data_IF_547263922710
#
_entry.id   IF_547263922710
#
_cell.length_a   1.000
_cell.length_b   1.000
_cell.length_c   1.000
_cell.angle_alpha   90.00
_cell.angle_beta   90.00
_cell.angle_gamma   90.00
#
_symmetry.space_group_name_H-M   'P 1'
#
loop_
_entity.id
_entity.type
_entity.pdbx_description
1 polymer ?
2 non-polymer ?
3 non-polymer ?
4 water ?
#
# COMPACT_ATOMS: atom_id res chain seq x y z
N UNK A 1 -15.74 -1.31 -7.82
CA UNK A 1 -14.31 -1.56 -7.98
C UNK A 1 -13.82 -2.78 -7.19
N UNK A 2 -12.62 -3.23 -7.38
CA UNK A 2 -11.82 -4.36 -6.96
C UNK A 2 -10.46 -3.93 -6.52
N UNK A 3 -9.69 -4.77 -5.87
CA UNK A 3 -8.37 -4.40 -5.38
C UNK A 3 -7.37 -4.46 -6.56
N UNK A 4 -6.47 -3.48 -6.59
CA UNK A 4 -5.43 -3.41 -7.57
C UNK A 4 -4.06 -3.39 -6.86
N UNK A 5 -3.03 -3.72 -7.60
CA UNK A 5 -1.70 -3.95 -7.03
C UNK A 5 -0.63 -3.14 -7.79
N UNK A 6 0.50 -2.99 -7.15
CA UNK A 6 1.66 -2.41 -7.78
C UNK A 6 2.80 -3.41 -7.84
N UNK A 7 3.77 -3.17 -8.73
CA UNK A 7 4.90 -4.09 -8.83
C UNK A 7 5.75 -4.07 -7.61
N UNK A 8 5.69 -3.05 -6.75
CA UNK A 8 6.38 -3.05 -5.49
C UNK A 8 5.55 -3.73 -4.40
N UNK A 9 4.53 -4.50 -4.78
CA UNK A 9 3.82 -5.36 -3.84
C UNK A 9 2.98 -4.54 -2.85
N UNK A 10 2.45 -3.41 -3.31
CA UNK A 10 1.43 -2.68 -2.60
C UNK A 10 0.07 -2.97 -3.22
N UNK A 11 -1.00 -2.61 -2.51
CA UNK A 11 -2.35 -2.68 -3.05
C UNK A 11 -3.08 -1.38 -2.75
N UNK A 12 -4.13 -1.16 -3.55
CA UNK A 12 -5.05 -0.05 -3.28
C UNK A 12 -6.47 -0.54 -3.62
N UNK A 13 -7.40 -0.14 -2.76
CA UNK A 13 -8.81 -0.24 -3.04
C UNK A 13 -9.37 1.19 -3.11
N UNK A 14 -10.41 1.37 -3.92
CA UNK A 14 -10.98 2.69 -4.08
C UNK A 14 -12.48 2.70 -3.89
N UNK A 15 -12.98 3.82 -3.36
CA UNK A 15 -14.39 4.07 -3.15
C UNK A 15 -14.56 5.59 -3.23
N UNK A 16 -15.48 6.13 -3.98
CA UNK A 16 -15.83 7.54 -3.86
C UNK A 16 -14.61 8.46 -3.93
N UNK A 17 -13.62 8.17 -4.80
CA UNK A 17 -12.49 9.06 -4.95
C UNK A 17 -11.47 9.01 -3.82
N UNK A 18 -11.54 7.95 -3.01
CA UNK A 18 -10.62 7.74 -1.90
C UNK A 18 -9.98 6.36 -2.10
N UNK A 19 -8.64 6.33 -2.02
CA UNK A 19 -7.90 5.09 -2.06
C UNK A 19 -7.40 4.71 -0.67
N UNK A 20 -7.52 3.43 -0.36
CA UNK A 20 -6.93 2.82 0.84
C UNK A 20 -5.72 1.99 0.37
N UNK A 21 -4.58 2.17 1.00
CA UNK A 21 -3.32 1.59 0.53
C UNK A 21 -2.75 0.69 1.61
N UNK A 22 -2.22 -0.47 1.20
CA UNK A 22 -1.51 -1.33 2.09
C UNK A 22 -0.46 -2.14 1.32
N UNK A 23 0.12 -3.14 1.99
CA UNK A 23 1.05 -4.06 1.33
C UNK A 23 0.40 -5.42 1.19
N UNK A 24 0.87 -6.17 0.16
CA UNK A 24 0.32 -7.47 -0.13
C UNK A 24 0.85 -8.55 0.84
N UNK A 25 0.23 -9.73 0.72
CA UNK A 25 0.71 -10.85 1.53
C UNK A 25 2.18 -11.18 1.19
N UNK A 26 2.51 -11.14 -0.10
CA UNK A 26 3.88 -11.41 -0.54
C UNK A 26 4.83 -10.44 0.15
N UNK A 27 4.44 -9.17 0.20
CA UNK A 27 5.29 -8.15 0.84
C UNK A 27 5.45 -8.39 2.33
N UNK A 28 4.37 -8.71 3.03
CA UNK A 28 4.49 -8.87 4.48
C UNK A 28 5.34 -10.11 4.80
N UNK A 29 5.17 -11.17 4.00
CA UNK A 29 6.02 -12.34 4.17
C UNK A 29 7.49 -11.99 3.98
N UNK A 30 7.80 -11.19 2.97
CA UNK A 30 9.18 -10.84 2.69
C UNK A 30 9.80 -10.05 3.83
N UNK A 31 9.03 -9.19 4.48
CA UNK A 31 9.51 -8.41 5.63
C UNK A 31 9.66 -9.25 6.86
N UNK A 32 8.76 -10.18 7.11
CA UNK A 32 8.63 -10.75 8.45
C UNK A 32 8.00 -9.73 9.38
N UNK A 33 8.06 -10.00 10.69
CA UNK A 33 7.26 -9.24 11.64
C UNK A 33 7.60 -7.75 11.60
N UNK A 34 6.62 -6.92 11.38
CA UNK A 34 6.83 -5.47 11.27
C UNK A 34 6.92 -4.91 12.69
N UNK A 35 8.01 -4.19 12.95
CA UNK A 35 8.29 -3.61 14.26
C UNK A 35 7.97 -2.11 14.32
N UNK A 36 7.82 -1.43 13.17
CA UNK A 36 7.59 0.00 13.17
C UNK A 36 7.06 0.40 11.81
N UNK A 37 6.10 1.31 11.82
CA UNK A 37 5.51 1.86 10.59
C UNK A 37 5.73 3.37 10.62
N UNK A 38 6.45 3.89 9.63
CA UNK A 38 6.67 5.33 9.45
C UNK A 38 5.67 5.83 8.41
N UNK A 39 4.71 6.63 8.82
CA UNK A 39 3.56 7.01 8.02
C UNK A 39 3.52 8.54 7.86
N UNK A 40 2.95 9.04 6.78
CA UNK A 40 2.93 10.48 6.55
C UNK A 40 1.89 11.18 7.39
N UNK A 41 2.01 12.50 7.49
CA UNK A 41 1.01 13.30 8.14
C UNK A 41 -0.25 13.41 7.29
N UNK A 42 -1.42 13.46 7.90
CA UNK A 42 -2.65 13.82 7.19
C UNK A 42 -2.47 15.17 6.54
N UNK A 43 -2.92 15.30 5.28
CA UNK A 43 -2.79 16.48 4.52
C UNK A 43 -1.56 16.50 3.60
N UNK A 44 -0.70 15.49 3.71
CA UNK A 44 0.46 15.43 2.83
C UNK A 44 0.02 15.22 1.38
N UNK A 45 0.55 16.03 0.48
CA UNK A 45 0.36 15.85 -0.92
C UNK A 45 1.35 14.79 -1.44
N UNK A 46 0.86 13.88 -2.27
CA UNK A 46 1.69 12.85 -2.87
C UNK A 46 1.50 12.85 -4.37
N UNK A 47 2.59 12.64 -5.09
CA UNK A 47 2.54 12.24 -6.50
C UNK A 47 2.63 10.73 -6.61
N UNK A 48 2.04 10.14 -7.67
CA UNK A 48 2.22 8.71 -7.90
C UNK A 48 3.75 8.43 -7.95
N UNK A 49 4.25 7.45 -7.28
CA UNK A 49 5.64 6.97 -7.22
C UNK A 49 6.43 7.69 -6.12
N UNK A 50 5.82 8.66 -5.50
CA UNK A 50 6.53 9.36 -4.48
C UNK A 50 6.63 8.53 -3.20
N UNK A 51 7.79 8.54 -2.53
CA UNK A 51 7.89 7.94 -1.20
C UNK A 51 6.90 8.57 -0.23
N UNK A 52 6.23 7.72 0.54
CA UNK A 52 5.33 8.22 1.59
C UNK A 52 5.65 7.71 2.96
N UNK A 53 6.53 6.73 3.10
CA UNK A 53 6.84 6.19 4.42
C UNK A 53 7.65 4.94 4.26
N UNK A 54 7.71 4.16 5.35
CA UNK A 54 8.52 2.96 5.36
C UNK A 54 8.00 2.02 6.44
N UNK A 55 8.22 0.74 6.22
CA UNK A 55 8.00 -0.30 7.21
C UNK A 55 9.34 -0.88 7.62
N UNK A 56 9.47 -1.21 8.91
CA UNK A 56 10.68 -1.75 9.50
C UNK A 56 10.39 -3.15 10.04
N UNK A 57 11.30 -4.10 9.81
CA UNK A 57 11.30 -5.39 10.45
C UNK A 57 12.74 -5.68 10.91
N UNK A 58 12.95 -6.80 11.61
CA UNK A 58 14.34 -7.20 11.88
C UNK A 58 15.12 -7.36 10.60
N UNK A 59 14.50 -7.91 9.57
CA UNK A 59 15.20 -8.19 8.31
C UNK A 59 15.56 -6.94 7.51
N UNK A 60 14.66 -5.96 7.42
CA UNK A 60 14.85 -4.90 6.45
C UNK A 60 13.93 -3.72 6.75
N UNK A 61 14.25 -2.59 6.11
CA UNK A 61 13.26 -1.55 5.86
C UNK A 61 12.70 -1.77 4.47
N UNK A 62 11.42 -1.41 4.31
CA UNK A 62 10.79 -1.38 3.01
C UNK A 62 10.18 -0.01 2.80
N UNK A 63 10.67 0.70 1.81
CA UNK A 63 10.14 2.02 1.46
C UNK A 63 8.79 1.84 0.79
N UNK A 64 7.87 2.74 1.10
CA UNK A 64 6.52 2.74 0.59
C UNK A 64 6.42 3.87 -0.47
N UNK A 65 5.85 3.52 -1.62
CA UNK A 65 5.72 4.44 -2.75
C UNK A 65 4.27 4.63 -3.08
N UNK A 66 3.86 5.87 -3.33
CA UNK A 66 2.45 6.08 -3.47
C UNK A 66 1.89 5.44 -4.77
N UNK A 67 0.79 4.71 -4.69
CA UNK A 67 0.23 4.16 -5.95
C UNK A 67 -0.49 5.24 -6.77
N UNK A 68 -0.79 6.38 -6.18
CA UNK A 68 -1.65 7.40 -6.75
C UNK A 68 -1.14 8.79 -6.41
N UNK A 69 -1.51 9.78 -7.23
CA UNK A 69 -1.35 11.16 -6.88
C UNK A 69 -2.58 11.60 -6.06
N UNK A 70 -2.36 12.47 -5.07
CA UNK A 70 -3.48 12.98 -4.30
C UNK A 70 -3.04 13.53 -2.95
N UNK A 71 -3.87 13.32 -1.94
CA UNK A 71 -3.69 13.97 -0.64
C UNK A 71 -4.05 12.96 0.46
N UNK A 72 -3.14 12.76 1.41
CA UNK A 72 -3.40 11.83 2.52
C UNK A 72 -4.56 12.34 3.36
N UNK A 73 -5.53 11.49 3.66
CA UNK A 73 -6.67 11.82 4.48
C UNK A 73 -6.67 11.11 5.81
N UNK A 74 -6.02 9.95 5.93
CA UNK A 74 -6.04 9.19 7.17
C UNK A 74 -4.81 8.32 7.20
N UNK A 75 -4.27 8.07 8.41
CA UNK A 75 -3.31 7.02 8.64
C UNK A 75 -3.89 6.06 9.66
N UNK A 76 -3.37 4.83 9.64
CA UNK A 76 -3.91 3.82 10.53
C UNK A 76 -3.22 3.98 11.90
N UNK A 77 -3.94 4.61 12.84
CA UNK A 77 -3.40 4.92 14.15
C UNK A 77 -3.12 3.66 14.98
N UNK A 78 -3.71 2.51 14.63
CA UNK A 78 -3.45 1.29 15.39
C UNK A 78 -2.04 0.80 15.22
N UNK A 79 -1.35 1.21 14.14
CA UNK A 79 -0.05 0.65 13.83
C UNK A 79 1.06 1.18 14.72
N UNK A 80 0.84 2.27 15.47
CA UNK A 80 1.85 2.74 16.40
C UNK A 80 2.16 1.74 17.46
N UNK A 81 1.12 1.22 18.05
CA UNK A 81 1.27 0.21 19.13
C UNK A 81 1.14 -1.23 18.67
N UNK A 82 0.54 -1.44 17.48
CA UNK A 82 0.33 -2.78 16.97
C UNK A 82 0.80 -2.87 15.51
N UNK A 83 2.07 -2.66 15.28
CA UNK A 83 2.61 -2.68 13.90
C UNK A 83 2.41 -4.04 13.23
N UNK A 84 2.36 -5.11 14.04
CA UNK A 84 2.18 -6.44 13.50
C UNK A 84 0.83 -6.68 12.86
N UNK A 85 -0.11 -5.76 12.97
CA UNK A 85 -1.35 -5.87 12.18
C UNK A 85 -1.04 -5.92 10.69
N UNK A 86 0.06 -5.33 10.25
CA UNK A 86 0.43 -5.42 8.84
C UNK A 86 0.62 -6.87 8.43
N UNK A 87 1.27 -7.67 9.28
CA UNK A 87 1.46 -9.07 8.97
C UNK A 87 0.18 -9.89 9.17
N UNK A 88 -0.57 -9.60 10.22
CA UNK A 88 -1.72 -10.49 10.45
C UNK A 88 -2.89 -10.21 9.54
N UNK A 89 -3.02 -8.97 9.09
CA UNK A 89 -4.21 -8.56 8.38
C UNK A 89 -3.84 -7.55 7.30
N UNK A 90 -2.97 -7.95 6.37
CA UNK A 90 -2.39 -6.97 5.44
C UNK A 90 -3.42 -6.36 4.50
N UNK A 91 -4.53 -7.02 4.25
CA UNK A 91 -5.55 -6.51 3.35
C UNK A 91 -6.71 -5.84 4.07
N UNK A 92 -6.76 -5.90 5.40
CA UNK A 92 -7.92 -5.43 6.15
C UNK A 92 -7.47 -4.54 7.29
N UNK A 93 -7.16 -5.06 8.45
CA UNK A 93 -6.89 -4.24 9.63
C UNK A 93 -5.52 -3.59 9.61
N UNK A 94 -4.62 -4.06 8.75
CA UNK A 94 -3.30 -3.55 8.59
C UNK A 94 -3.10 -2.62 7.42
N UNK A 95 -4.18 -2.00 6.94
CA UNK A 95 -4.06 -0.92 5.95
C UNK A 95 -3.16 0.17 6.53
N UNK A 96 -2.55 0.95 5.61
CA UNK A 96 -1.57 1.93 6.02
C UNK A 96 -2.08 3.37 5.99
N UNK A 97 -2.56 3.80 4.81
CA UNK A 97 -3.05 5.16 4.63
C UNK A 97 -4.32 5.13 3.79
N UNK A 98 -5.05 6.24 3.87
CA UNK A 98 -6.10 6.56 2.92
C UNK A 98 -5.77 7.93 2.31
N UNK A 99 -6.19 8.12 1.08
CA UNK A 99 -5.91 9.37 0.38
C UNK A 99 -6.97 9.64 -0.64
N UNK A 100 -7.29 10.92 -0.86
CA UNK A 100 -8.02 11.24 -2.08
C UNK A 100 -7.04 11.08 -3.23
N UNK A 101 -7.58 10.71 -4.40
CA UNK A 101 -6.75 10.60 -5.58
C UNK A 101 -7.24 11.57 -6.63
N UNK A 102 -6.30 12.32 -7.18
CA UNK A 102 -6.61 13.42 -8.07
C UNK A 102 -6.67 13.07 -9.53
N UNK A 103 -6.14 11.94 -9.95
CA UNK A 103 -5.97 11.57 -11.36
C UNK A 103 -6.46 10.14 -11.54
N UNK A 104 -7.76 9.95 -11.75
CA UNK A 104 -8.32 8.57 -11.86
C UNK A 104 -7.69 7.75 -12.98
N UNK A 105 -7.15 8.37 -14.02
CA UNK A 105 -6.46 7.66 -15.10
C UNK A 105 -5.40 6.70 -14.52
N UNK A 106 -4.78 7.13 -13.40
CA UNK A 106 -3.70 6.36 -12.82
C UNK A 106 -4.11 4.97 -12.41
N UNK A 107 -5.37 4.72 -12.05
CA UNK A 107 -5.63 3.32 -11.68
C UNK A 107 -5.48 2.34 -12.84
N UNK A 108 -5.75 2.93 -14.07
CA UNK A 108 -5.60 2.02 -15.21
C UNK A 108 -4.17 1.56 -15.36
N UNK A 109 -3.15 2.12 -14.71
CA UNK A 109 -1.76 1.75 -14.81
C UNK A 109 -1.35 0.59 -13.90
N UNK A 110 -2.23 0.26 -12.94
CA UNK A 110 -1.92 -0.70 -11.89
C UNK A 110 -2.33 -2.07 -12.31
N UNK A 111 -1.86 -3.03 -11.55
CA UNK A 111 -2.11 -4.40 -11.91
C UNK A 111 -3.42 -4.86 -11.32
N UNK A 112 -4.16 -5.61 -12.16
CA UNK A 112 -5.29 -6.33 -11.66
C UNK A 112 -4.84 -7.44 -10.70
N UNK A 113 -5.77 -7.97 -9.94
CA UNK A 113 -5.46 -9.09 -9.10
C UNK A 113 -4.95 -10.27 -9.94
N UNK A 114 -5.55 -10.51 -11.12
CA UNK A 114 -5.11 -11.59 -11.97
C UNK A 114 -3.68 -11.40 -12.43
N UNK A 115 -3.33 -10.17 -12.85
CA UNK A 115 -1.98 -9.89 -13.26
C UNK A 115 -1.01 -10.09 -12.09
N UNK A 116 -1.43 -9.68 -10.89
CA UNK A 116 -0.58 -9.82 -9.71
C UNK A 116 -0.38 -11.29 -9.35
N UNK A 117 -1.43 -12.10 -9.50
CA UNK A 117 -1.31 -13.55 -9.31
C UNK A 117 -0.22 -14.10 -10.25
N UNK A 118 -0.31 -13.73 -11.54
CA UNK A 118 0.65 -14.21 -12.50
C UNK A 118 2.05 -13.75 -12.18
N UNK A 119 2.15 -12.48 -11.72
CA UNK A 119 3.42 -11.87 -11.35
C UNK A 119 4.10 -12.64 -10.25
N UNK A 120 3.39 -12.87 -9.12
CA UNK A 120 4.04 -13.57 -8.01
C UNK A 120 4.25 -15.05 -8.33
N UNK A 121 3.38 -15.68 -9.12
CA UNK A 121 3.64 -17.04 -9.55
C UNK A 121 4.97 -17.12 -10.30
N UNK A 122 5.18 -16.17 -11.25
CA UNK A 122 6.39 -16.15 -12.03
C UNK A 122 7.61 -15.92 -11.15
N UNK A 123 7.50 -14.96 -10.20
CA UNK A 123 8.62 -14.67 -9.31
C UNK A 123 8.96 -15.90 -8.49
N UNK A 124 7.97 -16.62 -7.99
CA UNK A 124 8.22 -17.72 -7.05
C UNK A 124 8.67 -18.99 -7.77
N UNK A 125 8.39 -19.15 -9.04
CA UNK A 125 8.83 -20.30 -9.82
C UNK A 125 10.31 -20.17 -10.17
X LIG B 1 2.40 -6.62 17.45
X LIG B 1 2.34 -8.00 16.85
X LIG B 1 1.49 -5.70 16.69
X LIG B 1 3.80 -6.10 17.39
X LIG B 1 1.96 -6.68 18.89
X LIG C 1 5.35 1.08 -8.70
X LIG C 1 6.74 1.02 -9.29
X LIG C 1 5.22 2.29 -7.83
X LIG C 1 4.35 1.15 -9.81
X LIG C 1 5.12 -0.16 -7.88
X LIG D 1 -2.07 -11.83 5.79
X LIG D 1 -1.68 -10.55 6.28
X LIG D 1 -3.24 -12.52 6.51
X LIG D 1 -4.43 -11.70 6.28
X LIG D 1 -3.45 -13.94 6.02
X LIG D 1 -2.55 -14.96 6.54
#
# INVERSE_FOLDING_TARGET
>A
SVRKFTEKHEWVTTENGVGTVGISNFAQEALGDVVYCSLPEVGTKLNKQEEFGALESVKAASELYSPLSGEVTEINKALAENPGLVNKSCYEDGWLIKMTFSNPSELDELMSEEAYEKYIKSIEE
>B hetero
1 SO4 S O1 O2 O3 O4
>C hetero
1 SO4 S O1 O2 O3 O4
>D hetero
1 GOL C1 O1 C2 O2 C3 O3
#
